data_IF_303537523233
#
_entry.id   IF_303537523233
#
_cell.length_a   1.000
_cell.length_b   1.000
_cell.length_c   1.000
_cell.angle_alpha   90.00
_cell.angle_beta   90.00
_cell.angle_gamma   90.00
#
_symmetry.space_group_name_H-M   'P 1'
#
loop_
_entity.id
_entity.type
_entity.pdbx_description
1 polymer ?
#
# COMPACT_ATOMS: atom_id res chain seq x y z
N UNK A 1 27.72 62.04 -33.00
CA UNK A 1 27.53 60.79 -32.78
C UNK A 1 28.86 59.89 -32.81
N UNK A 2 29.66 59.04 -32.34
CA UNK A 2 30.61 58.33 -32.61
C UNK A 2 29.88 57.04 -32.93
N UNK A 3 30.61 56.94 -34.30
CA UNK A 3 29.96 54.96 -34.76
C UNK A 3 31.12 54.31 -34.54
N UNK A 4 30.55 53.16 -33.89
CA UNK A 4 31.57 51.73 -33.51
C UNK A 4 31.41 51.04 -34.51
N UNK A 5 32.83 50.53 -34.79
CA UNK A 5 32.38 48.99 -36.08
C UNK A 5 32.73 47.73 -35.16
N UNK A 6 31.63 47.00 -34.91
CA UNK A 6 31.81 45.78 -34.30
C UNK A 6 31.80 44.74 -35.09
N UNK A 7 32.82 43.73 -35.39
CA UNK A 7 33.43 42.78 -36.05
C UNK A 7 33.88 41.70 -35.54
N UNK A 8 33.63 40.26 -36.09
CA UNK A 8 34.32 39.34 -35.52
C UNK A 8 34.87 38.62 -36.28
N UNK A 9 36.34 38.64 -35.92
CA UNK A 9 37.02 37.98 -36.46
C UNK A 9 37.94 36.44 -35.66
N UNK A 10 37.93 35.65 -35.79
CA UNK A 10 38.15 34.18 -35.33
C UNK A 10 38.04 33.75 -34.28
N UNK A 11 36.01 33.96 -34.27
CA UNK A 11 35.22 33.89 -32.74
C UNK A 11 35.73 35.05 -31.68
N UNK A 12 36.17 36.48 -32.69
CA UNK A 12 35.77 37.04 -30.72
C UNK A 12 35.61 38.50 -31.67
N UNK A 13 35.28 39.35 -30.42
CA UNK A 13 33.93 40.44 -30.49
C UNK A 13 35.07 41.41 -31.06
N UNK A 14 35.29 42.16 -31.88
CA UNK A 14 36.52 42.98 -32.14
C UNK A 14 35.77 44.76 -32.49
N UNK A 15 35.71 45.59 -31.18
CA UNK A 15 34.97 46.90 -31.41
C UNK A 15 36.21 48.13 -31.92
N UNK A 16 35.88 48.68 -32.95
CA UNK A 16 36.91 49.54 -33.30
C UNK A 16 36.63 51.03 -33.33
N UNK A 17 36.95 52.16 -33.21
CA UNK A 17 36.32 53.37 -33.51
C UNK A 17 36.64 53.73 -34.79
N UNK A 18 35.65 54.39 -35.98
CA UNK A 18 36.34 55.72 -36.56
C UNK A 18 37.56 55.98 -36.62
N UNK A 19 37.84 56.89 -35.67
CA UNK A 19 38.78 57.87 -35.18
C UNK A 19 40.40 57.47 -34.48
N UNK A 20 40.39 55.93 -35.12
CA UNK A 20 41.81 55.59 -35.18
C UNK A 20 42.44 55.34 -33.58
N UNK A 21 41.97 55.67 -32.61
CA UNK A 21 42.73 55.25 -31.32
C UNK A 21 42.63 54.06 -30.69
N UNK A 22 43.89 53.61 -30.72
CA UNK A 22 43.79 51.78 -29.98
C UNK A 22 42.74 51.64 -29.07
N UNK A 23 41.75 50.88 -29.60
CA UNK A 23 40.89 50.30 -28.01
C UNK A 23 41.20 49.33 -27.27
N UNK A 24 41.21 48.67 -26.25
CA UNK A 24 41.43 47.67 -25.58
C UNK A 24 40.82 46.17 -25.81
N UNK A 25 41.72 45.40 -26.22
CA UNK A 25 41.13 44.14 -26.31
C UNK A 25 40.08 43.17 -25.39
N UNK A 26 38.95 43.61 -25.01
CA UNK A 26 38.47 42.90 -23.82
C UNK A 26 37.98 41.26 -24.25
N UNK A 27 38.90 40.54 -23.73
CA UNK A 27 38.45 38.78 -23.63
C UNK A 27 37.35 38.96 -22.84
N UNK A 28 36.41 38.85 -23.33
CA UNK A 28 35.29 38.14 -22.89
C UNK A 28 35.27 37.20 -22.66
N UNK A 29 35.91 36.32 -21.50
CA UNK A 29 36.09 34.94 -20.95
C UNK A 29 34.52 34.16 -20.60
N UNK A 30 33.75 33.35 -21.39
CA UNK A 30 32.86 32.69 -20.69
C UNK A 30 32.71 32.55 -19.58
N UNK A 31 31.72 32.76 -18.89
CA UNK A 31 31.66 32.70 -16.98
C UNK A 31 32.15 30.99 -16.79
N UNK A 32 33.11 30.46 -16.03
CA UNK A 32 32.63 29.44 -15.65
C UNK A 32 31.95 28.36 -16.17
N UNK A 33 31.88 27.30 -15.68
CA UNK A 33 30.03 26.33 -15.58
C UNK A 33 30.08 26.31 -14.25
N UNK A 34 28.41 26.36 -13.95
CA UNK A 34 28.22 26.42 -12.53
C UNK A 34 28.50 25.29 -12.06
N UNK A 35 28.82 25.28 -10.74
CA UNK A 35 29.76 24.02 -10.12
C UNK A 35 28.53 22.48 -9.78
N UNK A 36 28.77 21.55 -10.28
CA UNK A 36 27.82 20.70 -10.13
C UNK A 36 26.55 20.52 -9.25
N UNK A 37 26.01 20.00 -9.48
CA UNK A 37 24.30 20.16 -8.52
C UNK A 37 25.16 19.06 -7.21
N UNK A 38 24.79 19.49 -6.08
CA UNK A 38 25.47 18.80 -4.98
C UNK A 38 25.26 17.30 -5.19
N UNK A 39 25.37 16.13 -4.82
CA UNK A 39 24.93 14.68 -4.62
C UNK A 39 23.60 14.82 -4.02
N UNK A 40 22.94 14.40 -4.85
CA UNK A 40 21.57 13.75 -3.75
C UNK A 40 22.19 13.38 -2.50
N UNK A 41 21.01 13.93 -1.65
CA UNK A 41 21.31 13.07 0.04
C UNK A 41 21.32 11.54 0.02
N UNK A 42 22.37 10.96 0.98
CA UNK A 42 22.29 9.50 0.57
C UNK A 42 20.37 9.03 1.04
N UNK A 43 20.76 7.89 0.74
CA UNK A 43 19.00 7.32 1.01
C UNK A 43 18.74 7.06 2.30
N UNK A 44 17.88 7.18 2.98
CA UNK A 44 17.20 6.81 4.15
C UNK A 44 17.51 5.76 4.80
N UNK A 45 18.30 4.94 5.46
CA UNK A 45 18.36 3.85 6.01
C UNK A 45 17.16 3.04 5.79
N UNK A 46 17.30 1.93 5.13
CA UNK A 46 15.95 0.93 4.97
C UNK A 46 15.51 0.40 6.16
N UNK A 47 14.36 0.90 6.52
CA UNK A 47 14.21 -0.15 7.99
C UNK A 47 14.57 -1.48 8.35
N UNK A 48 14.98 -1.71 9.85
CA UNK A 48 15.05 -2.36 10.33
C UNK A 48 13.94 -3.97 10.40
N UNK A 49 14.00 -4.96 10.06
CA UNK A 49 12.62 -5.96 10.23
C UNK A 49 12.53 -6.37 11.66
N UNK A 50 11.33 -5.97 11.57
CA UNK A 50 10.49 -6.35 13.03
C UNK A 50 9.57 -7.59 13.51
N UNK A 51 9.84 -8.39 14.26
CA UNK A 51 9.44 -9.70 14.89
C UNK A 51 7.56 -9.25 14.83
N UNK A 52 6.79 -10.47 13.88
CA UNK A 52 5.43 -10.64 13.52
C UNK A 52 5.25 -9.89 12.49
N UNK A 53 4.15 -10.60 12.10
CA UNK A 53 3.68 -10.00 10.26
C UNK A 53 3.14 -8.64 10.56
N UNK A 54 2.36 -8.68 11.33
CA UNK A 54 1.27 -7.05 11.38
C UNK A 54 1.47 -6.44 12.95
N UNK A 55 1.99 -7.50 13.79
CA UNK A 55 2.10 -6.88 15.31
C UNK A 55 2.72 -8.10 16.35
N UNK A 56 3.77 -7.88 16.71
CA UNK A 56 4.48 -8.52 17.66
C UNK A 56 3.76 -9.26 19.00
N UNK A 57 4.39 -10.21 19.52
CA UNK A 57 3.61 -10.87 20.87
C UNK A 57 3.83 -9.59 22.09
N UNK A 58 4.94 -8.83 21.95
CA UNK A 58 5.79 -7.90 23.07
C UNK A 58 4.67 -6.64 22.99
N UNK A 59 4.42 -6.05 21.76
CA UNK A 59 4.12 -5.05 21.16
C UNK A 59 2.24 -5.23 22.21
N UNK A 60 1.80 -6.60 21.83
CA UNK A 60 0.19 -6.88 21.82
C UNK A 60 1.05 -6.79 23.62
N UNK A 61 1.54 -7.51 24.37
CA UNK A 61 1.68 -7.86 25.89
C UNK A 61 1.30 -5.88 26.07
N UNK A 62 1.90 -4.88 25.51
CA UNK A 62 2.17 -3.94 26.01
C UNK A 62 0.54 -2.76 25.82
N UNK A 63 -0.09 -3.43 24.87
CA UNK A 63 -1.75 -2.66 24.44
C UNK A 63 -2.43 -2.52 25.86
N UNK A 64 -3.50 -1.50 25.82
CA UNK A 64 -4.06 -1.45 27.00
C UNK A 64 -5.47 -2.75 26.65
N UNK A 65 -5.69 -3.56 27.92
CA UNK A 65 -7.09 -3.69 28.53
C UNK A 65 -8.29 -3.37 28.63
N UNK A 66 -8.34 -1.96 28.29
CA UNK A 66 -9.75 -0.86 28.24
C UNK A 66 -9.82 0.03 27.32
N UNK A 67 -10.51 1.01 27.02
CA UNK A 67 -11.10 1.67 26.11
C UNK A 67 -11.86 0.93 25.49
N UNK A 68 -12.16 1.88 24.26
CA UNK A 68 -12.96 1.90 22.59
C UNK A 68 -12.34 0.54 22.07
N UNK A 69 -11.29 0.74 21.62
CA UNK A 69 -10.70 -0.43 20.97
C UNK A 69 -10.51 -2.10 21.49
N UNK A 70 -9.91 -1.75 22.85
CA UNK A 70 -10.07 -3.23 23.74
C UNK A 70 -11.74 -3.48 23.60
N UNK A 71 -12.66 -2.79 24.01
CA UNK A 71 -14.12 -3.21 24.21
C UNK A 71 -14.63 -3.87 22.65
N UNK A 72 -14.15 -3.12 21.76
CA UNK A 72 -14.52 -3.62 20.19
C UNK A 72 -14.17 -5.10 19.68
N UNK A 73 -12.43 -5.44 19.94
CA UNK A 73 -12.14 -6.15 19.60
C UNK A 73 -12.25 -7.60 20.82
N UNK A 74 -12.78 -7.59 21.87
CA UNK A 74 -12.90 -8.22 22.48
C UNK A 74 -14.48 -8.80 22.12
N UNK A 75 -15.46 -7.79 22.46
CA UNK A 75 -16.42 -8.42 21.50
C UNK A 75 -16.67 -9.08 20.35
N UNK A 76 -15.60 -8.88 19.15
CA UNK A 76 -15.77 -9.63 18.52
C UNK A 76 -15.35 -11.09 18.31
N UNK A 77 -14.15 -11.37 19.28
CA UNK A 77 -13.71 -12.61 19.78
C UNK A 77 -14.23 -13.13 20.82
N UNK A 78 -15.35 -12.65 21.36
CA UNK A 78 -16.28 -13.13 22.17
C UNK A 78 -17.96 -14.07 21.39
N UNK A 79 -18.26 -13.36 20.31
CA UNK A 79 -18.96 -13.49 18.96
C UNK A 79 -18.53 -14.81 18.68
N UNK A 80 -19.65 -15.40 17.93
CA UNK A 80 -19.29 -16.55 17.20
C UNK A 80 -19.05 -15.81 15.51
N UNK A 81 -17.66 -16.44 15.14
CA UNK A 81 -16.79 -15.87 13.68
C UNK A 81 -17.80 -16.47 13.00
N UNK A 82 -18.46 -17.36 12.92
CA UNK A 82 -19.02 -18.04 11.52
C UNK A 82 -18.53 -18.81 10.91
N UNK A 83 -18.67 -19.63 9.74
CA UNK A 83 -17.69 -20.71 9.26
C UNK A 83 -16.86 -20.21 7.94
N UNK A 84 -15.32 -20.13 8.31
CA UNK A 84 -14.51 -20.03 7.07
C UNK A 84 -14.89 -20.02 5.79
N UNK A 85 -14.60 -18.77 5.22
CA UNK A 85 -14.54 -18.75 3.30
C UNK A 85 -13.52 -18.09 3.07
N UNK A 86 -13.41 -18.57 1.77
CA UNK A 86 -12.33 -17.95 0.78
C UNK A 86 -13.04 -17.69 -0.37
N UNK A 87 -14.09 -18.43 -0.51
CA UNK A 87 -15.07 -17.55 -1.73
C UNK A 87 -16.27 -16.63 -1.52
N UNK A 88 -16.14 -16.09 -0.06
CA UNK A 88 -16.75 -14.92 0.08
C UNK A 88 -16.62 -13.14 0.22
N UNK A 89 -16.64 -12.90 -0.57
CA UNK A 89 -15.62 -11.55 -0.91
C UNK A 89 -16.41 -11.09 0.31
N UNK A 90 -17.76 -11.21 0.50
CA UNK A 90 -18.26 -10.52 1.61
C UNK A 90 -18.47 -10.69 3.21
N UNK A 91 -17.47 -11.94 2.88
CA UNK A 91 -17.65 -12.58 4.58
C UNK A 91 -16.94 -11.62 5.40
N UNK A 92 -16.59 -12.09 6.82
CA UNK A 92 -16.17 -11.25 7.75
C UNK A 92 -15.48 -12.30 8.59
N UNK A 93 -15.36 -13.07 8.44
CA UNK A 93 -14.75 -14.45 9.18
C UNK A 93 -13.20 -14.33 9.49
N UNK A 94 -12.37 -14.23 8.73
CA UNK A 94 -11.47 -14.26 8.67
C UNK A 94 -10.70 -12.35 9.75
N UNK A 95 -11.38 -11.67 9.75
CA UNK A 95 -10.83 -10.65 10.46
C UNK A 95 -11.71 -11.10 11.90
N UNK A 96 -12.84 -11.58 12.15
CA UNK A 96 -13.21 -11.97 13.62
C UNK A 96 -11.90 -13.28 14.37
N UNK A 97 -11.26 -14.27 13.47
CA UNK A 97 -10.38 -14.60 13.72
C UNK A 97 -9.29 -13.99 14.20
N UNK A 98 -9.01 -13.25 13.33
CA UNK A 98 -7.86 -12.48 13.65
C UNK A 98 -8.32 -11.55 14.87
N UNK A 99 -9.68 -10.99 15.57
CA UNK A 99 -9.69 -10.48 17.05
C UNK A 99 -9.56 -11.41 17.22
N UNK A 100 -9.71 -13.39 17.70
CA UNK A 100 -9.87 -13.80 18.38
C UNK A 100 -7.98 -13.96 18.90
N UNK A 101 -7.36 -14.27 17.73
CA UNK A 101 -5.82 -14.44 17.78
C UNK A 101 -5.60 -13.19 18.77
N UNK A 102 -5.60 -12.10 18.47
CA UNK A 102 -5.39 -11.16 19.03
C UNK A 102 -5.74 -10.73 20.76
N UNK A 103 -6.67 -11.35 20.86
CA UNK A 103 -7.40 -11.64 22.10
C UNK A 103 -6.80 -12.57 22.88
N UNK A 104 -6.60 -13.82 22.17
CA UNK A 104 -5.85 -14.58 22.71
C UNK A 104 -4.45 -14.24 23.01
N UNK A 105 -3.65 -13.77 22.26
CA UNK A 105 -2.33 -13.17 22.64
C UNK A 105 -2.10 -12.54 23.65
N UNK A 106 -3.52 -11.74 23.81
CA UNK A 106 -3.32 -10.68 25.07
C UNK A 106 -3.29 -11.44 26.28
N UNK A 107 -4.68 -12.01 26.30
CA UNK A 107 -4.97 -12.49 28.09
C UNK A 107 -4.22 -14.23 28.15
N UNK A 108 -4.25 -14.63 27.05
CA UNK A 108 -3.56 -16.38 26.88
C UNK A 108 -4.99 -17.34 27.24
N UNK A 109 -5.83 -16.25 27.20
CA UNK A 109 -7.75 -17.30 27.54
C UNK A 109 -7.42 -18.48 26.40
N UNK A 110 -7.36 -19.69 26.66
CA UNK A 110 -7.56 -20.80 25.93
C UNK A 110 -8.63 -21.25 24.99
N UNK A 111 -10.19 -20.42 25.14
CA UNK A 111 -11.15 -19.93 24.69
C UNK A 111 -10.71 -19.57 23.18
N UNK A 112 -10.40 -18.31 22.86
CA UNK A 112 -10.00 -17.98 21.62
C UNK A 112 -8.85 -18.82 21.11
N UNK A 113 -7.63 -19.63 21.53
CA UNK A 113 -6.88 -19.87 20.72
C UNK A 113 -7.55 -21.16 19.80
N UNK A 114 -8.92 -21.37 20.72
CA UNK A 114 -9.55 -22.75 20.03
C UNK A 114 -10.64 -22.38 18.91
N UNK A 115 -11.00 -21.57 18.93
CA UNK A 115 -11.66 -20.49 17.79
C UNK A 115 -10.71 -20.41 16.46
N UNK A 116 -9.50 -20.36 16.81
CA UNK A 116 -8.40 -19.85 15.81
C UNK A 116 -8.12 -21.04 15.20
N UNK A 117 -7.74 -21.95 16.42
CA UNK A 117 -7.28 -23.25 15.69
C UNK A 117 -7.96 -24.26 15.12
N UNK A 118 -9.43 -24.77 15.25
CA UNK A 118 -10.56 -24.52 14.73
C UNK A 118 -10.87 -24.21 13.21
N UNK A 119 -10.94 -22.79 13.31
CA UNK A 119 -10.78 -22.30 11.75
C UNK A 119 -9.92 -22.11 11.01
N UNK A 120 -8.40 -21.79 11.44
CA UNK A 120 -7.06 -22.75 10.62
C UNK A 120 -7.16 -24.08 9.87
N UNK A 121 -7.91 -24.64 10.91
CA UNK A 121 -7.73 -26.58 10.30
C UNK A 121 -8.58 -26.32 8.98
N UNK A 122 -9.90 -25.69 9.26
CA UNK A 122 -11.02 -25.81 8.33
C UNK A 122 -10.17 -24.94 7.07
N UNK A 123 -9.36 -23.98 7.43
CA UNK A 123 -8.96 -23.30 6.28
C UNK A 123 -7.62 -24.37 5.52
N UNK A 124 -6.93 -25.03 6.36
CA UNK A 124 -5.74 -25.87 5.81
C UNK A 124 -6.46 -27.12 5.39
N UNK A 125 -7.68 -27.80 5.60
CA UNK A 125 -7.65 -29.40 5.25
C UNK A 125 -9.23 -29.22 3.95
N UNK A 126 -10.23 -27.36 4.35
CA UNK A 126 -10.61 -27.44 3.16
C UNK A 126 -10.28 -27.28 1.72
N UNK A 127 -11.15 -27.34 0.51
CA UNK A 127 -11.03 -26.74 -0.80
C UNK A 127 -11.93 -25.33 -0.65
N UNK A 128 -11.71 -23.87 0.28
CA UNK A 128 -12.47 -23.27 0.39
C UNK A 128 -12.83 -22.23 -0.91
N UNK A 129 -11.66 -22.44 -1.56
CA UNK A 129 -10.71 -21.52 -2.52
C UNK A 129 -11.59 -22.13 -3.92
N UNK A 130 -12.44 -22.80 -3.88
CA UNK A 130 -13.13 -23.76 -5.30
C UNK A 130 -14.27 -22.83 -5.44
N UNK A 131 -14.23 -22.50 -6.83
CA UNK A 131 -15.02 -21.33 -7.25
C UNK A 131 -14.69 -19.70 -6.66
N UNK A 132 -13.50 -19.43 -5.88
CA UNK A 132 -13.35 -18.22 -5.56
C UNK A 132 -12.85 -17.50 -6.76
N UNK A 133 -13.14 -16.18 -6.54
CA UNK A 133 -12.97 -15.14 -7.30
C UNK A 133 -11.48 -14.56 -7.07
N UNK A 134 -10.56 -13.70 -7.00
CA UNK A 134 -9.24 -12.96 -6.79
C UNK A 134 -9.70 -11.97 -6.25
N UNK A 135 -10.52 -11.47 -5.91
CA UNK A 135 -10.97 -10.83 -5.24
C UNK A 135 -11.59 -11.33 -3.60
N UNK A 136 -12.51 -11.96 -3.52
CA UNK A 136 -12.63 -12.97 -2.65
C UNK A 136 -11.37 -13.62 -1.81
N UNK A 137 -10.41 -14.33 -2.82
CA UNK A 137 -8.79 -14.59 -1.81
C UNK A 137 -8.28 -13.46 -1.54
N UNK A 138 -8.02 -12.16 -2.07
CA UNK A 138 -7.48 -11.26 -1.96
C UNK A 138 -8.06 -10.41 -0.68
N UNK A 139 -9.22 -10.69 0.19
CA UNK A 139 -10.13 -10.19 1.07
C UNK A 139 -10.00 -10.90 2.47
N UNK A 140 -10.33 -12.57 2.35
CA UNK A 140 -10.15 -13.36 3.42
C UNK A 140 -8.58 -13.91 3.80
N UNK A 141 -7.83 -14.03 2.57
CA UNK A 141 -6.68 -14.39 2.92
C UNK A 141 -6.01 -13.85 4.27
N UNK A 142 -5.38 -12.75 4.15
CA UNK A 142 -4.85 -11.67 5.36
C UNK A 142 -4.98 -12.29 6.27
N UNK A 143 -6.58 -12.32 7.16
CA UNK A 143 -7.05 -12.20 8.19
C UNK A 143 -6.64 -13.63 8.51
N UNK A 144 -6.33 -14.50 8.14
CA UNK A 144 -6.42 -15.92 8.81
C UNK A 144 -4.84 -16.23 8.94
N UNK A 145 -4.05 -15.43 7.65
CA UNK A 145 -2.28 -15.49 7.85
C UNK A 145 -2.13 -14.81 9.02
N UNK A 146 -2.64 -13.49 9.36
CA UNK A 146 -2.39 -12.85 10.29
C UNK A 146 -2.49 -13.44 11.99
N UNK A 147 -4.07 -13.76 11.66
CA UNK A 147 -4.41 -14.79 13.12
C UNK A 147 -3.21 -16.04 13.00
N UNK A 148 -3.00 -17.00 12.14
CA UNK A 148 -1.76 -17.93 12.12
C UNK A 148 -0.42 -17.39 12.74
N UNK A 149 -0.39 -16.37 12.32
CA UNK A 149 0.88 -16.02 12.84
C UNK A 149 1.00 -15.31 14.07
N UNK A 150 0.17 -14.39 14.72
CA UNK A 150 -0.45 -13.78 15.81
C UNK A 150 -0.44 -15.09 16.68
N UNK A 151 -1.73 -15.81 16.58
CA UNK A 151 -1.34 -17.16 17.73
C UNK A 151 -0.08 -17.74 17.69
N UNK A 152 0.63 -17.57 16.89
CA UNK A 152 1.83 -18.07 17.21
C UNK A 152 2.00 -19.86 16.44
N UNK A 153 1.06 -20.13 15.54
CA UNK A 153 0.90 -21.56 15.31
C UNK A 153 2.07 -22.57 15.06
N UNK A 154 3.44 -21.81 14.89
CA UNK A 154 4.60 -22.32 14.51
C UNK A 154 4.93 -23.68 16.20
N UNK A 155 4.77 -22.71 17.06
CA UNK A 155 4.66 -23.25 18.61
C UNK A 155 3.55 -24.10 19.02
N UNK A 156 2.16 -23.86 18.39
CA UNK A 156 1.20 -24.43 19.45
C UNK A 156 0.51 -24.81 19.06
N UNK A 157 0.94 -25.33 17.65
CA UNK A 157 0.14 -26.68 16.55
C UNK A 157 1.33 -26.86 15.60
N UNK A 158 2.50 -27.42 15.40
CA UNK A 158 3.22 -26.99 14.38
C UNK A 158 2.84 -28.12 13.17
N UNK A 159 2.06 -28.62 13.61
CA UNK A 159 1.41 -30.17 12.73
C UNK A 159 0.61 -28.95 11.64
N UNK A 160 -0.49 -27.95 12.39
CA UNK A 160 -0.89 -27.28 11.61
C UNK A 160 -0.40 -26.10 11.08
N UNK A 161 0.84 -25.81 11.56
CA UNK A 161 1.55 -24.57 10.77
C UNK A 161 2.14 -25.20 9.39
N UNK A 162 2.74 -26.68 9.29
CA UNK A 162 2.97 -27.31 8.39
C UNK A 162 2.00 -27.33 7.18
N UNK A 163 0.91 -27.71 8.12
CA UNK A 163 -0.47 -27.82 6.48
C UNK A 163 -0.99 -25.93 6.43
N UNK A 164 -0.61 -25.22 7.10
CA UNK A 164 -0.79 -23.98 6.61
C UNK A 164 -0.06 -23.15 5.57
N UNK A 165 1.24 -23.60 5.83
CA UNK A 165 2.45 -23.28 4.94
C UNK A 165 2.38 -23.88 3.41
N UNK A 166 1.95 -25.18 3.40
CA UNK A 166 1.19 -26.18 2.00
C UNK A 166 0.20 -24.85 1.58
N UNK A 167 -0.78 -24.97 2.30
CA UNK A 167 -2.03 -24.46 1.66
C UNK A 167 -2.05 -23.14 1.44
N UNK A 168 -1.62 -22.00 2.11
CA UNK A 168 -1.10 -20.58 1.74
C UNK A 168 -0.29 -20.51 0.67
N UNK A 169 0.54 -21.00 0.08
CA UNK A 169 1.18 -21.06 -1.02
C UNK A 169 0.70 -21.68 -2.08
N UNK A 170 0.14 -22.77 -2.09
CA UNK A 170 -0.74 -23.03 -3.28
C UNK A 170 -2.15 -22.14 -3.66
N UNK A 171 -2.58 -21.23 -2.21
CA UNK A 171 -3.25 -20.24 -2.83
C UNK A 171 -2.94 -18.94 -3.76
N UNK A 172 -1.99 -19.11 -3.55
CA UNK A 172 -0.60 -18.09 -4.72
C UNK A 172 -1.54 -18.16 -6.30
N UNK A 173 -1.46 -19.63 -6.78
CA UNK A 173 -1.79 -20.40 -8.24
C UNK A 173 -2.86 -20.92 -8.07
N UNK A 174 -3.97 -20.85 -7.18
CA UNK A 174 -5.27 -21.39 -7.38
C UNK A 174 -5.66 -20.48 -8.50
N UNK A 175 -6.71 -21.30 -8.85
CA UNK A 175 -7.14 -20.81 -10.20
C UNK A 175 -8.76 -20.28 -9.57
N UNK A 176 -9.15 -19.02 -10.20
CA UNK A 176 -10.06 -18.06 -9.88
C UNK A 176 -11.00 -18.38 -10.90
N UNK A 177 -12.11 -18.36 -10.47
CA UNK A 177 -13.65 -19.11 -11.17
C UNK A 177 -13.88 -17.53 -12.13
N UNK A 178 -13.04 -16.25 -12.00
CA UNK A 178 -13.57 -15.32 -12.53
C UNK A 178 -12.78 -14.21 -12.34
N UNK A 179 -12.33 -13.06 -13.49
CA UNK A 179 -11.23 -12.19 -13.97
C UNK A 179 -10.04 -12.86 -13.86
N UNK A 180 -8.74 -12.19 -13.22
CA UNK A 180 -7.56 -12.22 -13.42
C UNK A 180 -7.51 -14.42 -12.77
N UNK A 181 -6.65 -15.14 -13.61
CA UNK A 181 -6.81 -16.54 -13.65
C UNK A 181 -6.62 -16.86 -11.90
N UNK A 182 -5.05 -16.04 -11.39
CA UNK A 182 -5.23 -16.47 -10.14
C UNK A 182 -4.93 -15.31 -9.20
N UNK A 183 -4.56 -15.32 -7.87
CA UNK A 183 -3.99 -14.21 -7.16
C UNK A 183 -3.08 -13.40 -7.35
N UNK A 184 -1.67 -14.15 -7.42
CA UNK A 184 -0.79 -13.82 -8.14
C UNK A 184 -1.19 -12.83 -9.71
N UNK A 185 -1.64 -13.26 -10.64
CA UNK A 185 -2.19 -12.49 -11.75
C UNK A 185 -2.68 -10.95 -11.19
N UNK A 186 -4.00 -11.43 -10.00
CA UNK A 186 -4.81 -10.22 -9.64
C UNK A 186 -3.94 -9.20 -9.32
N UNK A 187 -2.69 -9.22 -8.52
CA UNK A 187 -1.86 -8.18 -7.88
C UNK A 187 -1.24 -8.08 -8.66
N UNK A 188 -0.49 -8.65 -9.90
CA UNK A 188 0.11 -8.31 -11.17
C UNK A 188 -0.46 -7.43 -12.41
N UNK A 189 -1.84 -7.40 -12.67
CA UNK A 189 -2.67 -7.22 -13.33
C UNK A 189 -3.44 -5.89 -13.22
N UNK A 190 -4.02 -6.07 -12.33
CA UNK A 190 -5.21 -4.88 -11.57
C UNK A 190 -4.42 -3.67 -11.16
N UNK A 191 -4.99 -2.69 -11.34
CA UNK A 191 -4.75 -1.10 -10.52
C UNK A 191 -5.45 -1.07 -9.65
N UNK A 192 -6.56 -1.61 -9.95
CA UNK A 192 -7.53 -1.47 -8.82
C UNK A 192 -7.82 -2.13 -7.44
N UNK A 193 -8.87 -1.63 -6.85
CA UNK A 193 -8.83 -2.98 -5.38
C UNK A 193 -8.83 -4.36 -5.51
N UNK A 194 -9.13 -5.05 -6.59
CA UNK A 194 -8.51 -6.38 -7.04
C UNK A 194 -7.41 -6.53 -6.88
N UNK A 195 -6.33 -5.81 -7.02
CA UNK A 195 -5.02 -5.82 -6.80
C UNK A 195 -4.85 -5.79 -6.00
N UNK A 196 -5.07 -4.67 -4.82
CA UNK A 196 -4.91 -4.25 -3.94
C UNK A 196 -5.10 -4.97 -3.09
N UNK A 197 -6.13 -5.77 -2.90
CA UNK A 197 -6.36 -6.88 -2.24
C UNK A 197 -5.62 -7.86 -1.81
N UNK A 198 -5.07 -8.25 -3.38
CA UNK A 198 -4.42 -9.20 -3.93
C UNK A 198 -2.43 -9.09 -3.71
N UNK A 199 -2.60 -7.72 -3.09
CA UNK A 199 -1.01 -7.33 -2.83
C UNK A 199 -1.02 -8.08 -1.37
N UNK A 200 -2.29 -7.16 -0.44
CA UNK A 200 -1.72 -7.50 0.84
C UNK A 200 -1.87 -9.14 0.93
N UNK A 201 -2.58 -10.25 0.34
CA UNK A 201 -2.71 -11.05 0.45
C UNK A 201 -2.05 -12.16 0.30
N UNK A 202 -0.92 -11.16 -1.28
CA UNK A 202 0.36 -12.59 -1.59
C UNK A 202 1.73 -11.99 -0.35
N UNK A 203 1.84 -10.83 0.11
CA UNK A 203 2.68 -10.74 0.78
C UNK A 203 2.17 -11.20 2.17
N UNK A 204 1.47 -10.78 2.73
CA UNK A 204 1.11 -11.96 4.08
C UNK A 204 1.23 -13.46 4.01
N UNK A 205 1.00 -14.09 2.83
CA UNK A 205 1.22 -15.10 2.19
C UNK A 205 2.81 -15.66 2.40
N UNK A 206 3.56 -14.41 1.52
CA UNK A 206 5.22 -14.91 1.43
C UNK A 206 5.68 -14.51 2.52
N UNK A 207 5.28 -13.94 3.65
CA UNK A 207 6.09 -13.24 5.01
C UNK A 207 5.70 -14.84 5.89
N UNK A 208 4.54 -15.25 6.03
CA UNK A 208 3.98 -16.48 6.59
C UNK A 208 4.95 -17.79 6.34
N UNK A 209 5.16 -17.98 5.12
CA UNK A 209 5.80 -19.06 4.17
C UNK A 209 7.72 -18.75 4.15
N UNK A 210 7.73 -17.47 4.83
CA UNK A 210 9.07 -17.54 4.37
C UNK A 210 9.94 -17.10 3.24
N UNK A 211 9.23 -16.70 2.05
CA UNK A 211 9.02 -17.31 0.63
C UNK A 211 9.84 -15.66 0.38
N UNK A 212 11.18 -15.36 0.21
CA UNK A 212 11.56 -14.13 0.13
C UNK A 212 11.74 -13.70 -1.42
N UNK A 213 12.01 -14.20 -1.95
CA UNK A 213 11.78 -14.45 -3.36
C UNK A 213 10.16 -13.86 -3.82
N UNK A 214 9.33 -14.75 -3.45
CA UNK A 214 7.67 -14.17 -3.83
C UNK A 214 7.77 -13.14 -2.94
N UNK A 215 8.18 -12.58 -2.12
CA UNK A 215 8.05 -11.27 -1.45
C UNK A 215 8.89 -10.16 -2.14
N UNK A 216 9.83 -10.50 -2.69
CA UNK A 216 10.73 -9.39 -3.22
C UNK A 216 9.61 -9.22 -4.75
N UNK A 217 9.26 -10.27 -5.59
CA UNK A 217 8.31 -9.93 -6.59
C UNK A 217 7.08 -9.17 -5.86
N UNK A 218 6.43 -9.53 -4.92
CA UNK A 218 4.91 -8.94 -4.55
C UNK A 218 5.46 -7.42 -4.26
N UNK A 219 6.56 -7.13 -3.45
CA UNK A 219 7.42 -5.76 -3.42
C UNK A 219 7.32 -4.87 -4.53
N UNK A 220 8.24 -5.23 -5.54
CA UNK A 220 8.02 -4.86 -6.82
C UNK A 220 6.62 -4.41 -7.45
N UNK A 221 6.40 -5.11 -7.58
CA UNK A 221 4.79 -4.77 -7.93
C UNK A 221 3.70 -4.04 -7.45
N UNK A 222 3.94 -4.00 -6.15
CA UNK A 222 3.67 -2.71 -5.27
C UNK A 222 4.10 -1.76 -5.09
N UNK A 223 5.42 -1.44 -5.14
CA UNK A 223 5.89 -0.58 -5.40
C UNK A 223 5.92 0.15 -7.09
N UNK A 224 5.63 -0.56 -7.99
CA UNK A 224 5.23 -0.01 -9.08
C UNK A 224 3.63 0.52 -9.15
N UNK A 225 2.70 0.27 -8.21
CA UNK A 225 1.30 0.55 -8.40
C UNK A 225 1.57 1.84 -7.56
N UNK A 226 2.24 2.08 -6.55
CA UNK A 226 2.33 3.18 -5.87
C UNK A 226 2.80 4.67 -6.80
N UNK A 227 3.40 4.32 -8.28
CA UNK A 227 3.92 4.92 -9.44
C UNK A 227 5.36 4.65 -9.25
N UNK A 228 6.06 3.60 -8.79
CA UNK A 228 7.27 3.82 -9.73
C UNK A 228 7.30 2.92 -10.57
N UNK A 229 7.36 3.21 -12.28
CA UNK A 229 7.05 2.27 -13.16
C UNK A 229 8.07 1.61 -13.46
N UNK A 230 9.70 1.94 -13.14
CA UNK A 230 10.83 1.44 -13.22
C UNK A 230 10.82 -0.05 -12.78
N UNK A 231 10.13 -0.03 -11.50
CA UNK A 231 9.89 -1.39 -10.48
C UNK A 231 9.01 -2.62 -11.29
N UNK A 232 8.19 -2.14 -11.72
CA UNK A 232 7.39 -2.64 -12.60
C UNK A 232 5.97 -1.86 -12.70
N UNK A 233 5.57 -2.36 -14.45
CA UNK A 233 4.40 -1.09 -15.67
C UNK A 233 4.01 -1.94 -16.11
N UNK A 234 3.42 -3.31 -15.56
CA UNK A 234 2.57 -4.37 -16.21
C UNK A 234 1.08 -4.83 -15.84
N UNK A 235 0.82 -3.68 -15.62
CA UNK A 235 -0.68 -3.33 -15.08
C UNK A 235 -1.84 -2.90 -16.20
N UNK A 236 -2.96 -3.59 -16.28
CA UNK A 236 -3.87 -3.38 -17.35
C UNK A 236 -4.71 -2.40 -16.84
N UNK A 237 -4.75 -1.23 -17.54
CA UNK A 237 -5.66 0.11 -17.03
C UNK A 237 -6.47 -0.03 -18.00
N UNK A 238 -7.89 0.64 -17.16
CA UNK A 238 -8.90 1.09 -17.80
C UNK A 238 -9.09 2.18 -18.80
N UNK A 239 -9.93 3.03 -18.99
CA UNK A 239 -10.03 4.36 -19.40
C UNK A 239 -9.50 5.31 -18.62
N UNK A 240 -8.54 6.49 -19.11
CA UNK A 240 -7.61 7.07 -18.84
C UNK A 240 -7.79 8.22 -18.39
N UNK A 241 -8.62 8.65 -18.50
CA UNK A 241 -9.69 10.19 -18.50
C UNK A 241 -9.00 10.44 -16.71
N UNK A 242 -9.17 10.05 -16.03
CA UNK A 242 -8.35 10.79 -14.40
C UNK A 242 -6.79 10.04 -14.63
N UNK A 243 -5.95 10.23 -15.82
CA UNK A 243 -4.39 10.18 -15.35
C UNK A 243 -3.92 11.27 -15.98
N UNK A 244 -3.16 11.73 -15.36
CA UNK A 244 -2.46 13.05 -15.46
C UNK A 244 -1.38 12.73 -16.34
N UNK A 245 -1.00 12.07 -16.88
CA UNK A 245 -0.12 11.36 -18.10
C UNK A 245 -0.60 9.96 -18.78
N UNK A 246 -1.87 9.68 -19.61
CA UNK A 246 -2.29 8.82 -20.15
C UNK A 246 -1.00 7.45 -20.88
N UNK A 247 0.06 8.35 -20.94
CA UNK A 247 0.80 7.93 -21.96
C UNK A 247 2.13 6.58 -20.51
N UNK A 248 1.71 7.27 -19.51
CA UNK A 248 2.59 6.97 -18.38
C UNK A 248 1.36 6.45 -16.96
N UNK A 249 0.50 5.55 -17.29
CA UNK A 249 -0.56 5.52 -16.23
C UNK A 249 -0.14 4.62 -14.54
N UNK A 250 -0.56 5.29 -13.72
CA UNK A 250 -0.25 4.66 -12.52
C UNK A 250 -1.11 4.27 -11.82
N UNK A 251 -1.13 3.91 -10.29
CA UNK A 251 -1.92 3.59 -9.39
C UNK A 251 -2.79 4.77 -8.53
N UNK A 252 -1.47 5.31 -8.11
CA UNK A 252 -1.11 6.84 -7.17
C UNK A 252 -0.84 7.78 -8.07
N UNK A 253 -1.54 8.81 -7.88
CA UNK A 253 -1.00 9.87 -9.34
C UNK A 253 0.14 11.17 -8.37
N UNK A 254 1.32 11.23 -9.31
CA UNK A 254 2.44 11.62 -8.61
C UNK A 254 2.14 13.35 -7.87
N UNK A 255 3.27 13.51 -7.06
CA UNK A 255 3.29 15.19 -6.43
C UNK A 255 3.05 16.12 -7.24
N UNK A 256 2.19 17.02 -7.21
CA UNK A 256 2.10 18.40 -8.11
C UNK A 256 0.96 17.68 -9.29
N UNK A 257 0.51 16.66 -9.57
CA UNK A 257 -0.14 15.95 -10.45
C UNK A 257 -1.54 17.02 -10.73
N UNK A 258 -1.57 17.11 -12.16
CA UNK A 258 -3.15 18.02 -12.54
C UNK A 258 -4.28 17.53 -13.84
N UNK A 259 -5.36 17.84 -13.79
CA UNK A 259 -6.06 17.70 -14.96
C UNK A 259 -6.80 18.39 -15.21
N UNK A 260 -6.73 19.19 -15.80
CA UNK A 260 -7.62 20.34 -16.69
C UNK A 260 -7.61 21.13 -15.33
N UNK A 261 -6.56 21.69 -15.01
CA UNK A 261 -5.87 22.75 -13.80
C UNK A 261 -6.26 22.56 -12.53
N UNK A 262 -7.03 21.20 -12.15
CA UNK A 262 -7.42 20.82 -10.71
C UNK A 262 -5.88 20.01 -10.39
N UNK A 263 -6.19 20.07 -9.09
CA UNK A 263 -5.00 19.07 -8.25
C UNK A 263 -5.36 18.09 -8.11
N UNK A 264 -4.76 17.03 -8.57
CA UNK A 264 -5.54 15.19 -8.10
C UNK A 264 -3.86 14.40 -7.88
N UNK A 265 -3.30 15.43 -7.41
CA UNK A 265 -1.75 14.72 -6.03
C UNK A 265 -2.42 13.59 -5.34
N UNK A 266 -1.88 12.26 -5.37
CA UNK A 266 -2.54 11.31 -4.54
C UNK A 266 -3.84 10.64 -4.94
N UNK A 267 -4.67 11.19 -6.03
CA UNK A 267 -5.63 10.70 -6.55
C UNK A 267 -5.32 9.18 -6.89
N UNK A 268 -7.04 8.53 -6.92
CA UNK A 268 -6.54 6.93 -7.66
C UNK A 268 -7.88 6.80 -8.82
N UNK A 269 -6.51 6.72 -9.79
CA UNK A 269 -7.77 6.90 -11.11
C UNK A 269 -8.22 5.72 -11.42
N UNK A 270 -8.27 4.55 -11.31
CA UNK A 270 -9.45 3.39 -11.38
C UNK A 270 -9.67 3.24 -10.61
N UNK A 271 -10.11 4.09 -9.69
CA UNK A 271 -11.20 4.31 -8.53
C UNK A 271 -12.27 5.08 -8.94
N UNK A 272 -11.62 6.38 -9.28
CA UNK A 272 -12.42 7.14 -9.28
C UNK A 272 -12.88 7.58 -10.86
N UNK A 273 -12.62 6.37 -11.95
CA UNK A 273 -13.23 6.04 -13.25
C UNK A 273 -14.46 5.44 -12.89
N UNK A 274 -14.36 4.47 -11.90
CA UNK A 274 -15.67 4.28 -11.34
C UNK A 274 -16.82 4.94 -11.43
N UNK A 275 -16.83 6.05 -11.34
CA UNK A 275 -17.98 7.55 -11.15
C UNK A 275 -17.92 7.92 -12.86
N UNK A 276 -17.47 7.95 -13.55
CA UNK A 276 -16.95 7.85 -15.21
C UNK A 276 -15.65 8.65 -15.10
N UNK A 277 -15.70 9.79 -16.25
CA UNK A 277 -14.95 10.18 -16.97
C UNK A 277 -14.59 11.37 -16.25
N UNK A 278 -13.05 12.63 -16.51
CA UNK A 278 -12.89 13.17 -15.51
C UNK A 278 -13.97 14.31 -15.20
N UNK A 279 -13.92 14.65 -14.07
CA UNK A 279 -15.10 15.37 -13.53
C UNK A 279 -14.81 16.37 -12.13
N UNK A 280 -15.17 17.93 -12.00
CA UNK A 280 -14.62 18.26 -10.77
C UNK A 280 -15.20 18.98 -10.14
N UNK A 281 -15.48 19.27 -8.35
CA UNK A 281 -15.25 18.09 -7.75
C UNK A 281 -15.39 16.61 -7.92
N UNK A 282 -14.84 15.39 -8.17
CA UNK A 282 -14.64 14.18 -8.37
C UNK A 282 -16.47 13.83 -7.37
N UNK A 283 -17.21 12.92 -8.58
CA UNK A 283 -18.21 12.14 -8.36
C UNK A 283 -17.84 10.92 -7.46
N UNK A 284 -18.46 10.49 -6.23
CA UNK A 284 -17.91 10.22 -5.17
C UNK A 284 -18.29 9.00 -5.43
N UNK A 285 -17.16 8.25 -5.20
CA UNK A 285 -17.60 6.55 -5.12
C UNK A 285 -16.63 5.74 -3.94
N UNK A 286 -17.08 4.75 -2.99
CA UNK A 286 -17.08 3.92 -2.32
C UNK A 286 -15.75 3.22 -2.45
N UNK A 287 -15.57 3.35 -3.86
CA UNK A 287 -14.03 2.44 -4.79
C UNK A 287 -12.93 3.02 -4.20
N UNK A 288 -12.66 4.31 -4.03
CA UNK A 288 -11.39 4.42 -3.65
C UNK A 288 -10.73 4.58 -2.34
N UNK A 289 -11.66 4.08 -0.86
CA UNK A 289 -11.24 3.57 0.21
C UNK A 289 -10.98 1.90 0.11
N UNK A 290 -12.04 1.29 -0.44
CA UNK A 290 -11.66 0.12 -0.80
C UNK A 290 -10.48 -0.09 -1.16
N UNK A 291 -10.15 0.68 -2.61
CA UNK A 291 -8.78 0.25 -3.41
C UNK A 291 -7.88 0.52 -2.40
N UNK A 292 -7.95 1.22 -1.48
CA UNK A 292 -6.96 1.58 -0.14
C UNK A 292 -6.57 0.30 1.10
N UNK A 293 -7.36 -0.47 0.70
CA UNK A 293 -7.67 -1.43 2.22
C UNK A 293 -6.50 -2.36 2.23
N UNK A 294 -6.20 -2.76 1.12
CA UNK A 294 -4.84 -4.02 0.50
C UNK A 294 -3.57 -3.24 0.21
N UNK A 295 -3.81 -2.15 -0.01
CA UNK A 295 -2.26 -1.28 -0.34
C UNK A 295 -2.10 -0.79 1.01
N UNK A 296 -3.16 -0.54 1.63
CA UNK A 296 -2.81 0.41 3.43
C UNK A 296 -1.79 -1.26 3.94
N UNK A 297 -2.59 -2.23 4.31
CA UNK A 297 -2.15 -3.56 4.88
C UNK A 297 -1.03 -4.31 4.25
N UNK A 298 -0.86 -4.21 2.83
CA UNK A 298 0.82 -4.21 2.42
C UNK A 298 1.89 -3.84 3.05
N UNK A 299 1.39 -2.29 2.37
CA UNK A 299 2.68 -1.29 3.28
C UNK A 299 3.06 -1.33 4.53
N UNK A 300 2.42 -1.77 5.60
CA UNK A 300 2.47 -2.19 7.05
C UNK A 300 3.50 -3.31 6.78
N UNK A 301 2.57 -3.92 6.47
CA UNK A 301 3.82 -5.57 6.25
C UNK A 301 4.76 -6.02 6.00
N UNK A 302 5.06 -4.97 4.72
CA UNK A 302 6.65 -4.81 4.01
C UNK A 302 7.69 -4.41 5.13
N UNK A 303 7.19 -2.74 5.63
CA UNK A 303 7.65 -1.74 6.63
C UNK A 303 8.43 -2.58 7.57
N UNK A 304 7.15 -3.81 7.75
CA UNK A 304 7.40 -4.53 8.98
C UNK A 304 8.81 -5.55 9.04
N UNK A 305 8.61 -6.13 7.32
CA UNK A 305 9.86 -6.86 6.81
C UNK A 305 11.09 -6.05 6.23
N UNK A 306 11.28 -4.96 6.80
CA UNK A 306 12.18 -4.20 6.26
C UNK A 306 12.40 -3.38 5.01
N UNK A 307 11.46 -3.20 4.27
CA UNK A 307 10.98 -2.10 3.53
C UNK A 307 10.60 -0.90 3.35
N UNK A 308 11.12 0.19 2.71
CA UNK A 308 11.09 1.44 3.06
C UNK A 308 9.35 1.77 2.55
N UNK A 309 8.32 0.71 2.61
CA UNK A 309 7.34 0.85 1.90
C UNK A 309 6.58 2.36 1.86
N UNK A 310 6.15 2.98 3.31
CA UNK A 310 5.78 4.28 3.62
C UNK A 310 6.60 5.63 2.66
N UNK A 311 7.73 5.61 2.42
CA UNK A 311 8.75 6.56 1.55
C UNK A 311 8.04 6.32 0.40
N UNK A 312 7.98 5.18 -0.38
CA UNK A 312 7.73 5.24 -1.65
C UNK A 312 7.07 6.10 -2.45
N UNK A 313 7.76 6.21 -3.43
CA UNK A 313 6.93 7.65 -4.60
C UNK A 313 6.11 8.40 -3.33
N UNK A 314 7.23 9.15 -2.88
CA UNK A 314 7.08 10.50 -2.16
C UNK A 314 5.83 10.39 -1.34
N UNK A 315 6.17 9.24 -0.67
CA UNK A 315 4.85 8.98 0.57
C UNK A 315 3.19 8.53 -0.07
N UNK A 316 3.46 7.90 -1.40
CA UNK A 316 2.00 7.80 -2.23
C UNK A 316 0.71 7.73 -1.58
N UNK A 317 0.66 6.67 -0.38
CA UNK A 317 0.13 6.25 0.48
C UNK A 317 -0.73 7.25 1.66
N UNK A 318 0.23 8.01 1.76
CA UNK A 318 -0.28 9.38 2.63
C UNK A 318 -0.93 10.30 1.72
N UNK A 319 -0.63 10.35 0.57
CA UNK A 319 -0.90 11.48 -0.36
C UNK A 319 -2.66 11.54 -0.66
N UNK A 320 -2.49 9.52 -1.11
CA UNK A 320 -3.50 9.29 -1.59
C UNK A 320 -5.16 8.94 -0.43
N UNK A 321 -4.77 9.09 0.52
CA UNK A 321 -5.55 9.51 1.99
C UNK A 321 -5.85 10.68 2.21
N UNK A 322 -5.03 11.90 1.98
CA UNK A 322 -4.94 13.27 1.94
C UNK A 322 -6.09 13.54 1.19
N UNK A 323 -6.06 13.12 -0.16
CA UNK A 323 -6.69 13.40 -1.73
C UNK A 323 -7.76 13.70 -1.03
N UNK A 324 -8.50 12.36 -0.27
CA UNK A 324 -9.62 11.81 0.48
C UNK A 324 -10.43 12.79 0.92
N UNK A 325 -9.61 12.69 2.02
CA UNK A 325 -9.82 14.03 3.22
C UNK A 325 -10.12 15.31 2.66
N UNK A 326 -8.87 16.25 1.34
CA UNK A 326 -9.03 17.25 0.56
C UNK A 326 -10.50 17.36 0.04
N UNK A 327 -11.09 16.47 -0.41
CA UNK A 327 -12.32 16.21 -1.23
C UNK A 327 -13.62 15.96 -0.47
N UNK A 328 -13.50 16.00 1.03
CA UNK A 328 -14.62 15.92 1.73
C UNK A 328 -15.33 14.48 2.05
N UNK A 329 -14.02 12.92 1.63
CA UNK A 329 -14.56 11.84 1.70
C UNK A 329 -13.76 11.21 2.98
N UNK A 330 -13.77 11.20 4.06
CA UNK A 330 -13.45 11.11 5.31
C UNK A 330 -13.82 9.05 5.20
N UNK A 331 -13.12 8.31 6.01
CA UNK A 331 -13.14 7.30 5.86
C UNK A 331 -14.28 6.76 6.66
N UNK A 332 -15.29 5.98 6.79
CA UNK A 332 -16.26 5.21 6.96
C UNK A 332 -16.54 3.45 6.81
N UNK A 333 -17.55 3.54 7.90
CA UNK A 333 -17.72 1.91 7.84
C UNK A 333 -16.29 0.90 8.24
N UNK A 334 -16.07 0.07 7.17
CA UNK A 334 -15.21 -0.93 7.02
C UNK A 334 -13.65 -0.35 6.72
N UNK A 335 -14.22 0.99 6.11
CA UNK A 335 -12.51 1.97 5.71
C UNK A 335 -11.73 2.42 7.42
N UNK A 336 -12.64 2.49 8.16
CA UNK A 336 -11.92 3.15 9.49
C UNK A 336 -10.93 2.91 10.08
N UNK A 337 -10.96 1.83 9.75
CA UNK A 337 -8.98 1.15 10.27
C UNK A 337 -8.10 1.77 9.84
N UNK A 338 -7.73 2.26 8.80
CA UNK A 338 -6.82 3.13 7.46
C UNK A 338 -6.24 4.14 8.45
N UNK A 339 -6.95 4.96 8.45
CA UNK A 339 -6.36 6.72 9.10
C UNK A 339 -5.39 6.31 10.59
N UNK A 340 -6.09 5.23 11.41
CA UNK A 340 -5.14 4.88 12.71
C UNK A 340 -3.71 4.03 12.12
N UNK A 341 -3.81 3.72 10.97
CA UNK A 341 -2.32 2.90 10.37
C UNK A 341 -1.57 4.18 9.73
N UNK A 342 -2.28 4.77 9.09
CA UNK A 342 -1.56 6.06 8.58
C UNK A 342 -0.82 7.25 9.12
N UNK A 343 -1.79 6.96 10.12
CA UNK A 343 -0.97 8.42 11.47
C UNK A 343 0.08 7.62 11.99
N UNK A 344 -0.05 6.40 12.15
CA UNK A 344 1.03 5.87 13.11
C UNK A 344 2.33 5.73 12.30
N UNK A 345 2.23 5.49 10.76
CA UNK A 345 3.10 5.20 10.01
C UNK A 345 3.86 6.79 9.85
N UNK A 346 3.13 7.86 9.47
CA UNK A 346 3.84 9.06 8.85
C UNK A 346 3.47 10.10 10.31
N UNK A 347 3.48 9.54 11.71
CA UNK A 347 3.09 10.85 12.83
C UNK A 347 2.56 11.89 12.37
N UNK A 348 1.54 12.10 11.81
CA UNK A 348 0.32 12.74 11.24
C UNK A 348 -1.09 12.39 12.14
N UNK A 349 -2.08 13.51 11.84
CA UNK A 349 -3.05 13.16 12.96
C UNK A 349 -4.61 13.74 11.99
N UNK A 350 -4.70 12.57 11.10
CA UNK A 350 -6.00 12.73 10.25
C UNK A 350 -6.86 12.01 11.42
N UNK A 351 -8.26 12.27 11.10
CA UNK A 351 -8.96 12.52 11.95
C UNK A 351 -9.76 10.92 12.07
N UNK A 352 -9.87 9.98 12.93
CA UNK A 352 -10.28 8.47 12.93
C UNK A 352 -11.64 8.57 13.99
N UNK A 353 -11.96 7.95 13.54
CA UNK A 353 -13.77 7.32 14.23
C UNK A 353 -13.61 5.90 14.52
N UNK A 354 -13.90 4.79 15.18
CA UNK A 354 -13.94 3.48 15.08
C UNK A 354 -12.48 2.91 14.58
N UNK A 355 -12.22 1.83 14.12
CA UNK A 355 -11.35 0.97 14.20
C UNK A 355 -11.39 -0.76 13.96
N UNK A 356 -12.04 -0.83 13.79
CA UNK A 356 -12.90 -2.26 13.87
C UNK A 356 -12.70 -2.97 12.63
N UNK A 357 -13.51 -3.96 12.26
CA UNK A 357 -13.09 -5.20 11.82
C UNK A 357 -13.37 -4.07 10.00
N UNK A 358 -12.24 -4.32 8.80
CA UNK A 358 -12.26 -3.78 7.09
C UNK A 358 -12.61 -5.68 6.31
N UNK A 359 -12.55 -5.56 5.61
CA UNK A 359 -12.44 -6.37 4.56
C UNK A 359 -11.29 -7.41 4.33
N UNK A 360 -9.93 -7.14 5.02
CA UNK A 360 -9.02 -7.93 5.04
C UNK A 360 -8.25 -7.84 6.17
N UNK A 361 -8.33 -6.72 6.92
CA UNK A 361 -7.76 -6.22 8.19
C UNK A 361 -8.21 -5.79 9.10
N UNK A 362 -8.58 -5.77 10.42
CA UNK A 362 -8.39 -4.80 11.13
C UNK A 362 -8.47 -4.85 12.65
N UNK A 363 -9.15 -3.65 13.68
CA UNK A 363 -8.59 -3.87 15.30
C UNK A 363 -7.63 -3.08 15.48
N UNK A 364 -7.59 -1.88 14.26
CA UNK A 364 -6.27 -0.88 14.38
C UNK A 364 -6.81 0.29 15.66
N UNK A 365 -7.86 0.54 15.81
CA UNK A 365 -8.00 1.69 17.16
C UNK A 365 -7.46 0.99 18.45
N UNK A 366 -7.11 -0.40 18.12
CA UNK A 366 -6.31 -0.79 19.49
C UNK A 366 -5.07 -1.23 19.49
N UNK A 367 -4.64 -1.17 17.96
CA UNK A 367 -3.04 -1.93 18.13
C UNK A 367 -2.14 -0.65 17.49
N UNK A 368 -2.72 -0.05 17.19
CA UNK A 368 -2.15 1.12 16.39
C UNK A 368 -2.06 2.31 17.29
N UNK A 369 -2.22 2.29 18.52
CA UNK A 369 -2.27 3.20 19.92
C UNK A 369 -1.06 3.72 20.10
#
# INVERSE_FOLDING_TARGET
MTKVRVTVVDGKIVIASELGDPLEIVTVTDPPPPPPPPPPPDPDPEPTPTEGIWISQAEIAKLPMSGPGWTEVLAAADANPGTPSLSNQDSNNSTSIMACALVYARTKDQKYLAKVVAALRTVADGNLESGARALALGREIPGYVLAADIANTREVDPALHAQLVSKFRSLLTAPCSSGPATLRDSHEERPNNWGGHAAAARIAIALYIEDKAELDAAAKVFRGWLGDRNAYAGFKYGELDWQADPSKPVGILPVGATIQGHSVDGAQPEELRRAGGFTWPPAKTDYCWEGLQGPVAAAKMLHRAGYDAWQWSDKALYRAVRFLYDIGWPATGDDQWQPWVINKAYGVNIPTTGGGKGKNVGWTQWTEQ
#
